data_IF_177192389417
#
_entry.id   IF_177192389417
#
_cell.length_a   1.000
_cell.length_b   1.000
_cell.length_c   1.000
_cell.angle_alpha   90.00
_cell.angle_beta   90.00
_cell.angle_gamma   90.00
#
_symmetry.space_group_name_H-M   'P 1'
#
loop_
_entity.id
_entity.type
_entity.pdbx_description
1 polymer ?
#
# COMPACT_ATOMS: atom_id res chain seq x y z
N UNK A 1 18.82 -2.04 8.51
CA UNK A 1 17.81 -1.17 9.11
C UNK A 1 16.26 -1.06 7.88
N UNK A 2 15.20 -1.02 8.37
CA UNK A 2 14.43 -0.45 7.84
C UNK A 2 14.61 0.87 7.74
N UNK A 3 13.92 1.02 6.89
CA UNK A 3 13.85 2.77 6.05
C UNK A 3 12.63 3.31 7.12
N UNK A 4 13.06 4.70 7.09
CA UNK A 4 11.80 5.26 7.87
C UNK A 4 10.52 5.31 7.38
N UNK A 5 9.37 4.98 7.74
CA UNK A 5 7.85 5.08 7.02
C UNK A 5 7.54 6.30 7.50
N UNK A 6 7.21 7.15 6.65
CA UNK A 6 6.57 8.52 6.60
C UNK A 6 5.10 8.28 6.42
N UNK A 7 4.38 8.58 7.19
CA UNK A 7 2.52 8.55 7.53
C UNK A 7 2.13 9.44 6.88
N UNK A 8 1.19 9.55 5.88
CA UNK A 8 0.37 10.12 4.93
C UNK A 8 -0.79 9.94 5.05
N UNK A 9 -1.87 10.62 5.02
CA UNK A 9 -3.48 10.45 3.97
C UNK A 9 -3.25 9.94 2.89
N UNK A 10 -4.05 9.65 2.65
CA UNK A 10 -3.87 8.13 0.91
C UNK A 10 -3.74 9.17 0.13
N UNK A 11 -4.95 10.47 -0.23
CA UNK A 11 -5.46 11.49 -0.70
C UNK A 11 -3.41 12.43 -1.01
N UNK A 12 -3.02 12.16 -0.45
CA UNK A 12 -1.94 12.98 -0.76
C UNK A 12 -0.87 11.91 -1.47
N UNK A 13 -1.04 10.83 -2.20
CA UNK A 13 0.08 9.72 -2.07
C UNK A 13 0.30 9.86 -3.75
N UNK A 14 -0.86 10.65 -4.45
CA UNK A 14 -0.14 10.97 -5.94
C UNK A 14 0.90 12.32 -5.87
N UNK A 15 0.31 12.88 -5.09
CA UNK A 15 1.93 14.08 -4.73
C UNK A 15 3.07 13.74 -4.03
N UNK A 16 3.19 12.63 -2.89
CA UNK A 16 4.40 11.91 -2.02
C UNK A 16 4.95 11.25 -3.31
N UNK A 17 4.35 10.69 -3.84
CA UNK A 17 5.27 9.94 -5.13
C UNK A 17 5.94 10.14 -5.91
N UNK A 18 6.05 11.67 -6.15
CA UNK A 18 6.76 12.55 -6.71
C UNK A 18 8.56 12.88 -6.24
N UNK A 19 8.33 12.05 -4.87
CA UNK A 19 9.55 12.56 -4.58
C UNK A 19 10.06 11.22 -3.95
N UNK A 20 11.55 11.39 -3.66
CA UNK A 20 12.45 10.04 -3.52
C UNK A 20 12.72 9.93 -1.72
N UNK A 21 12.97 9.08 -1.82
CA UNK A 21 13.29 8.91 0.42
C UNK A 21 14.43 9.90 0.84
N UNK A 22 14.40 11.35 -0.08
CA UNK A 22 15.58 12.29 0.60
C UNK A 22 14.27 13.36 0.13
N UNK A 23 13.53 13.49 -0.47
CA UNK A 23 12.48 14.40 -0.39
C UNK A 23 12.58 15.20 -2.12
N UNK A 24 13.58 14.25 -2.69
CA UNK A 24 13.58 15.09 -3.79
C UNK A 24 13.00 14.84 -5.20
N UNK A 25 12.43 15.29 -6.03
CA UNK A 25 11.47 15.39 -7.01
C UNK A 25 12.46 14.02 -7.61
N UNK A 26 11.71 13.31 -8.13
CA UNK A 26 12.44 11.73 -8.64
C UNK A 26 12.34 12.14 -10.35
N UNK A 27 13.38 12.04 -10.98
CA UNK A 27 13.36 12.45 -12.83
C UNK A 27 12.87 10.82 -13.25
N UNK A 28 12.13 11.05 -14.35
CA UNK A 28 11.73 9.88 -14.92
C UNK A 28 12.25 9.54 -16.05
N UNK A 29 12.82 8.46 -16.88
CA UNK A 29 13.37 8.08 -17.78
C UNK A 29 12.78 8.14 -19.15
N UNK A 30 13.56 8.76 -20.17
CA UNK A 30 13.19 9.69 -21.09
C UNK A 30 12.61 11.30 -21.38
N UNK A 31 12.34 11.77 -19.83
CA UNK A 31 11.38 12.87 -19.93
C UNK A 31 12.80 14.01 -19.51
N UNK A 32 13.24 14.53 -20.67
CA UNK A 32 13.37 16.19 -21.03
C UNK A 32 12.15 17.07 -20.18
N UNK A 33 11.13 17.40 -20.49
CA UNK A 33 9.75 17.59 -20.06
C UNK A 33 9.10 17.92 -19.09
N UNK A 34 9.42 17.21 -17.92
CA UNK A 34 8.89 17.86 -16.54
C UNK A 34 6.96 16.66 -16.21
N UNK A 35 6.98 15.52 -16.45
CA UNK A 35 6.31 14.46 -16.26
C UNK A 35 6.30 13.87 -14.70
N UNK A 36 5.13 13.79 -14.33
CA UNK A 36 5.23 13.25 -12.93
C UNK A 36 5.41 11.98 -12.73
N UNK A 37 4.89 10.83 -11.88
CA UNK A 37 4.67 9.40 -11.51
C UNK A 37 3.27 9.25 -12.25
N UNK A 38 2.88 8.51 -12.86
CA UNK A 38 1.67 8.11 -12.57
C UNK A 38 1.78 6.75 -12.37
N UNK A 39 0.97 6.69 -11.47
CA UNK A 39 0.64 5.22 -10.43
C UNK A 39 -0.16 4.54 -11.55
N UNK A 40 -0.88 4.91 -11.69
CA UNK A 40 -2.24 3.79 -13.04
C UNK A 40 -1.16 3.20 -13.94
N UNK A 41 -0.14 3.82 -14.57
CA UNK A 41 0.91 3.18 -15.40
C UNK A 41 1.63 2.04 -14.98
N UNK A 42 2.09 2.30 -13.62
CA UNK A 42 2.64 1.44 -13.22
C UNK A 42 2.29 0.21 -12.33
N UNK A 43 3.04 -1.01 -12.94
CA UNK A 43 2.69 -2.15 -12.79
C UNK A 43 2.06 -2.91 -11.33
N UNK A 44 0.88 -3.28 -11.28
CA UNK A 44 0.05 -3.79 -9.72
C UNK A 44 0.60 -5.17 -9.56
N UNK A 45 0.91 -5.23 -8.14
CA UNK A 45 1.48 -5.83 -7.47
C UNK A 45 0.35 -6.24 -6.07
N UNK A 46 0.32 -7.80 -5.76
CA UNK A 46 -0.68 -8.17 -4.56
C UNK A 46 0.42 -9.10 -3.85
N UNK A 47 0.15 -8.50 -2.67
CA UNK A 47 1.02 -9.49 -1.48
C UNK A 47 -0.09 -9.96 -0.09
N UNK A 48 -0.52 -11.43 -0.35
CA UNK A 48 -1.17 -11.86 0.75
C UNK A 48 -0.43 -11.86 1.89
N UNK A 49 -1.22 -10.91 3.25
CA UNK A 49 -0.46 -11.60 3.89
C UNK A 49 -1.16 -11.79 5.43
N UNK A 50 -1.51 -12.04 6.82
CA UNK A 50 -2.09 -12.44 7.62
C UNK A 50 -2.23 -11.59 9.02
N UNK A 51 -3.26 -11.18 9.23
CA UNK A 51 -3.15 -10.16 10.60
C UNK A 51 -3.81 -11.40 11.58
N UNK A 52 -3.23 -11.19 12.51
CA UNK A 52 -3.55 -12.34 13.54
C UNK A 52 -3.64 -11.50 15.33
N UNK A 53 -4.79 -11.95 15.62
CA UNK A 53 -5.22 -11.73 17.06
C UNK A 53 -5.12 -12.63 17.95
N UNK A 54 -4.98 -12.20 19.41
CA UNK A 54 -5.02 -13.01 20.34
C UNK A 54 -6.68 -13.38 20.89
N UNK A 55 -7.69 -13.92 20.76
CA UNK A 55 -9.03 -13.36 21.13
C UNK A 55 -9.04 -13.39 22.52
N UNK A 56 -8.68 -13.79 23.58
CA UNK A 56 -8.36 -13.42 24.95
C UNK A 56 -7.01 -13.31 25.44
N UNK A 57 -6.34 -12.29 25.20
CA UNK A 57 -4.92 -12.19 25.82
C UNK A 57 -4.12 -12.39 27.12
N UNK A 58 -5.58 -12.37 28.21
CA UNK A 58 -5.48 -12.62 29.23
C UNK A 58 -5.40 -14.22 30.11
N UNK A 59 -6.33 -14.75 29.01
CA UNK A 59 -6.33 -16.23 29.00
C UNK A 59 -5.46 -17.40 28.79
N UNK A 60 -4.50 -18.03 29.77
CA UNK A 60 -3.44 -18.76 29.09
C UNK A 60 -4.54 -20.15 28.09
N UNK A 61 -3.71 -19.87 27.06
CA UNK A 61 -4.03 -20.84 25.68
C UNK A 61 -5.04 -20.28 24.70
N UNK A 62 -5.82 -19.00 24.99
CA UNK A 62 -5.88 -18.13 24.14
C UNK A 62 -6.06 -18.79 22.88
N UNK A 63 -7.16 -18.76 21.94
CA UNK A 63 -6.77 -19.37 20.34
C UNK A 63 -6.19 -18.16 20.16
N UNK A 64 -5.64 -18.33 18.44
CA UNK A 64 -5.15 -17.59 17.83
C UNK A 64 -5.97 -17.00 16.75
N UNK A 65 -6.83 -16.12 16.22
CA UNK A 65 -7.29 -15.81 15.40
C UNK A 65 -7.17 -15.38 13.86
N UNK A 66 -6.24 -15.82 12.93
CA UNK A 66 -5.98 -15.06 12.09
C UNK A 66 -6.77 -14.91 10.95
N UNK A 67 -6.47 -13.64 10.29
CA UNK A 67 -7.31 -13.38 8.59
C UNK A 67 -6.21 -12.97 7.28
N UNK A 68 -6.75 -13.21 6.26
CA UNK A 68 -5.98 -12.83 5.41
C UNK A 68 -6.11 -11.35 4.97
N UNK A 69 -5.09 -10.80 4.94
CA UNK A 69 -4.99 -9.40 4.28
C UNK A 69 -4.67 -9.01 3.01
N UNK A 70 -4.92 -9.15 1.66
CA UNK A 70 -4.47 -8.49 0.98
C UNK A 70 -3.48 -7.34 0.82
N UNK A 71 -2.50 -7.02 0.67
CA UNK A 71 -1.73 -5.63 0.52
C UNK A 71 -1.56 -5.62 -0.70
N UNK A 72 -1.29 -4.39 -1.41
CA UNK A 72 -1.18 -4.16 -2.98
C UNK A 72 -0.31 -3.11 -3.40
N UNK A 73 0.89 -3.28 -4.00
CA UNK A 73 1.72 -2.34 -4.39
C UNK A 73 2.01 -1.89 -5.63
N UNK A 74 2.55 -0.70 -6.13
CA UNK A 74 2.42 -0.18 -7.24
C UNK A 74 4.33 -0.42 -7.59
N UNK A 75 4.85 -1.19 -8.50
CA UNK A 75 5.93 -1.01 -9.02
C UNK A 75 6.36 0.11 -10.15
N UNK A 76 6.91 0.94 -9.60
CA UNK A 76 7.02 1.81 -10.78
C UNK A 76 8.52 2.25 -11.10
N UNK A 77 9.23 3.16 -12.53
CA UNK A 77 9.95 3.24 -12.81
C UNK A 77 10.93 4.77 -12.63
N UNK A 78 11.85 4.85 -12.26
CA UNK A 78 12.32 6.21 -12.21
C UNK A 78 14.01 6.53 -12.29
N UNK A 79 14.52 7.17 -13.16
CA UNK A 79 15.85 7.44 -13.61
C UNK A 79 17.09 6.10 -12.66
N UNK A 80 16.95 6.24 -11.31
CA UNK A 80 17.91 5.79 -9.96
C UNK A 80 17.47 4.17 -10.52
N UNK A 81 16.47 4.04 -10.86
CA UNK A 81 15.45 2.08 -11.18
C UNK A 81 14.35 2.18 -10.70
N UNK A 82 13.56 0.81 -10.12
CA UNK A 82 12.42 0.20 -9.85
C UNK A 82 12.24 0.84 -8.58
N UNK A 83 11.24 1.77 -8.30
CA UNK A 83 10.72 1.73 -6.49
C UNK A 83 9.56 0.88 -6.30
N UNK A 84 8.90 0.65 -4.96
CA UNK A 84 7.47 0.27 -4.91
C UNK A 84 6.78 0.92 -3.85
N UNK A 85 5.57 1.56 -4.28
CA UNK A 85 5.04 1.98 -3.37
C UNK A 85 3.33 1.24 -3.02
N UNK A 86 3.57 1.17 -1.23
CA UNK A 86 2.04 0.55 -1.49
C UNK A 86 0.79 1.34 -1.46
N UNK A 87 0.10 0.89 -1.91
CA UNK A 87 -1.41 1.49 -3.17
C UNK A 87 -2.37 0.77 -2.34
N UNK A 88 -2.53 -0.13 -0.80
CA UNK A 88 -3.76 -0.79 -0.79
C UNK A 88 -4.86 0.11 -0.53
N UNK A 89 -4.55 0.85 0.32
CA UNK A 89 -6.27 2.20 0.21
C UNK A 89 -6.45 3.18 -0.57
N UNK A 90 -5.38 3.05 -1.88
CA UNK A 90 -5.37 3.66 -3.17
C UNK A 90 -5.90 3.04 -4.04
N UNK A 91 -6.05 1.57 -4.11
CA UNK A 91 -6.68 1.07 -5.04
C UNK A 91 -8.31 0.88 -4.53
N UNK A 92 -8.29 0.55 -3.39
CA UNK A 92 -10.03 0.45 -2.47
C UNK A 92 -10.65 1.93 -2.88
N UNK A 93 -10.12 2.83 -3.05
CA UNK A 93 -10.52 4.38 -3.30
C UNK A 93 -11.09 4.77 -4.41
N UNK A 94 -10.30 4.12 -5.80
CA UNK A 94 -10.33 4.13 -7.14
C UNK A 94 -11.00 3.44 -7.75
N UNK A 95 -10.63 1.77 -6.82
CA UNK A 95 -11.56 0.55 -7.19
C UNK A 95 -13.04 0.29 -7.62
N UNK A 96 -13.38 1.24 -6.79
CA UNK A 96 -15.38 1.31 -6.93
C UNK A 96 -16.17 0.96 -8.21
N UNK A 97 -14.85 0.61 -9.56
CA UNK A 97 -15.34 0.77 -10.64
C UNK A 97 -14.68 -0.96 -11.20
N UNK A 98 -13.87 -1.63 -10.40
CA UNK A 98 -13.77 -3.11 -11.12
C UNK A 98 -13.49 -3.91 -10.27
N UNK A 99 -14.79 -4.49 -9.81
CA UNK A 99 -14.84 -5.85 -9.01
C UNK A 99 -16.25 -6.28 -8.30
N UNK A 100 -17.15 -5.40 -8.31
CA UNK A 100 -18.25 -6.17 -7.39
C UNK A 100 -19.26 -6.75 -8.71
N UNK A 101 -18.71 -8.08 -9.20
CA UNK A 101 -19.46 -9.03 -9.80
C UNK A 101 -18.54 -10.36 -9.47
N UNK A 102 -19.02 -10.94 -8.34
CA UNK A 102 -18.52 -12.50 -7.83
C UNK A 102 -18.66 -12.77 -6.31
N UNK A 103 -19.84 -13.74 -5.68
CA UNK A 103 -20.22 -13.73 -5.23
C UNK A 103 -20.29 -12.85 -3.46
N UNK A 104 -21.53 -12.16 -3.35
CA UNK A 104 -21.97 -12.01 -2.07
C UNK A 104 -22.23 -13.53 -1.18
N UNK A 105 -21.23 -14.30 -0.15
CA UNK A 105 -21.68 -14.69 0.75
C UNK A 105 -21.24 -13.68 2.13
N UNK A 106 -21.77 -13.39 2.83
CA UNK A 106 -21.98 -12.49 3.87
C UNK A 106 -20.18 -13.16 5.01
N UNK A 107 -19.69 -12.65 4.68
CA UNK A 107 -18.48 -12.64 5.65
C UNK A 107 -18.88 -11.27 7.05
N UNK A 108 -18.90 -11.90 7.98
CA UNK A 108 -19.33 -10.72 9.12
C UNK A 108 -18.37 -9.36 8.71
N UNK A 109 -19.28 -8.52 8.90
CA UNK A 109 -18.44 -6.94 8.85
C UNK A 109 -17.79 -7.22 10.77
N UNK A 110 -16.55 -7.20 10.60
CA UNK A 110 -15.55 -6.69 11.76
C UNK A 110 -16.37 -5.21 12.20
N UNK A 111 -16.48 -5.76 13.43
CA UNK A 111 -16.81 -3.81 14.15
C UNK A 111 -15.76 -3.22 14.23
N UNK A 112 -14.58 -3.38 13.73
CA UNK A 112 -13.28 -2.10 13.83
C UNK A 112 -12.84 -1.74 12.67
N UNK A 113 -13.50 -1.56 11.33
CA UNK A 113 -13.42 -1.42 10.39
C UNK A 113 -13.83 0.01 9.81
N UNK A 114 -14.52 0.87 11.04
CA UNK A 114 -15.04 2.15 10.77
C UNK A 114 -13.81 3.70 10.90
N UNK A 115 -12.79 3.43 11.33
CA UNK A 115 -12.02 4.51 11.77
C UNK A 115 -10.22 4.83 11.06
N UNK A 116 -9.58 3.55 11.16
CA UNK A 116 -8.09 3.56 11.62
C UNK A 116 -7.17 3.16 10.85
N UNK A 117 -7.48 2.84 9.24
CA UNK A 117 -7.05 2.45 8.40
C UNK A 117 -6.49 3.59 7.50
N UNK A 118 -6.06 4.70 7.28
CA UNK A 118 -5.81 5.74 6.99
C UNK A 118 -4.12 6.08 7.10
N UNK A 119 -3.46 5.37 7.68
CA UNK A 119 -1.68 5.50 8.01
C UNK A 119 -1.10 4.18 7.93
N UNK A 120 -1.04 3.69 6.96
CA UNK A 120 0.45 3.13 6.67
C UNK A 120 0.35 2.93 5.47
N UNK A 121 1.69 3.50 4.90
CA UNK A 121 2.51 3.67 4.15
C UNK A 121 4.31 3.48 3.91
N UNK A 122 4.44 2.97 3.26
CA UNK A 122 6.06 1.94 3.41
C UNK A 122 6.58 2.45 1.84
N UNK A 123 7.38 3.38 1.55
CA UNK A 123 8.24 3.63 0.63
C UNK A 123 9.42 2.68 0.74
N UNK A 124 9.44 1.54 -0.47
CA UNK A 124 11.11 0.51 -0.42
C UNK A 124 11.58 0.66 -1.52
N UNK A 125 12.88 1.53 -1.79
CA UNK A 125 13.51 1.94 -2.62
C UNK A 125 14.67 0.63 -2.68
N UNK A 126 15.11 -0.16 -3.40
CA UNK A 126 16.32 -1.05 -3.08
C UNK A 126 17.59 -0.48 -3.66
N UNK A 127 18.77 -0.19 -2.25
CA UNK A 127 19.36 0.52 -2.43
C UNK A 127 20.24 -1.09 -3.28
N UNK A 128 20.92 -0.39 -4.67
CA UNK A 128 21.50 -1.58 -5.01
C UNK A 128 22.99 -1.46 -4.59
N UNK A 129 23.81 -2.87 -4.46
CA UNK A 129 25.20 -2.62 -3.44
C UNK A 129 26.03 -2.04 -4.38
#
# INVERSE_FOLDING_TARGET
MSPPCHVFPVSELPAHVQADVRGRKRKLDGDSSGGGVDLSKCKLRSLAQYHCEIEQPQTPNSPVRCWAVNRFFRECKDKKGTFSVETTAWEGTNGAAVGAAGSATASHQHPGTSVADKTMYSFYQDDKP
#
